data_IF_711847581665
#
_entry.id   IF_711847581665
#
_cell.length_a   1.000
_cell.length_b   1.000
_cell.length_c   1.000
_cell.angle_alpha   90.00
_cell.angle_beta   90.00
_cell.angle_gamma   90.00
#
_symmetry.space_group_name_H-M   'P 1'
#
loop_
_entity.id
_entity.type
_entity.pdbx_description
1 polymer ?
#
# COMPACT_ATOMS: atom_id res chain seq x y z
N UNK A 1 -24.44 3.91 -26.17
CA UNK A 1 -25.01 3.53 -24.45
C UNK A 1 -23.67 3.25 -23.89
N UNK A 2 -23.39 1.47 -24.39
CA UNK A 2 -22.50 1.05 -22.93
C UNK A 2 -21.14 1.35 -23.39
N UNK A 3 -20.49 2.29 -24.70
CA UNK A 3 -19.22 2.56 -24.50
C UNK A 3 -19.18 3.74 -23.37
N UNK A 4 -19.83 4.40 -23.45
CA UNK A 4 -19.87 5.80 -22.21
C UNK A 4 -20.03 5.15 -20.90
N UNK A 5 -20.83 4.52 -20.71
CA UNK A 5 -20.91 3.82 -19.62
C UNK A 5 -19.88 3.02 -19.21
N UNK A 6 -19.07 2.61 -19.77
CA UNK A 6 -17.62 1.73 -19.38
C UNK A 6 -16.24 3.33 -19.25
N UNK A 7 -16.51 3.98 -20.14
CA UNK A 7 -15.59 5.38 -20.32
C UNK A 7 -15.75 6.09 -18.32
N UNK A 8 -17.44 6.40 -17.86
CA UNK A 8 -17.55 6.97 -16.90
C UNK A 8 -16.43 5.97 -15.62
N UNK A 9 -17.43 4.29 -16.01
CA UNK A 9 -16.72 3.49 -14.64
C UNK A 9 -15.38 3.70 -14.56
N UNK A 10 -14.65 3.57 -15.85
CA UNK A 10 -12.95 3.72 -15.91
C UNK A 10 -12.54 4.73 -15.06
N UNK A 11 -13.05 5.62 -15.32
CA UNK A 11 -12.54 7.36 -14.94
C UNK A 11 -13.10 6.90 -12.98
N UNK A 12 -14.24 6.32 -12.84
CA UNK A 12 -14.65 6.51 -11.42
C UNK A 12 -13.77 5.49 -10.64
N UNK A 13 -13.01 3.61 -11.50
CA UNK A 13 -12.23 3.17 -10.69
C UNK A 13 -10.78 3.57 -11.11
N UNK A 14 -10.48 5.01 -11.56
CA UNK A 14 -9.04 5.45 -11.44
C UNK A 14 -8.68 5.91 -10.31
N UNK A 15 -9.84 7.11 -10.21
CA UNK A 15 -10.41 8.08 -8.89
C UNK A 15 -10.29 7.05 -7.39
N UNK A 16 -10.60 5.75 -7.65
CA UNK A 16 -10.79 5.03 -6.39
C UNK A 16 -9.43 4.10 -6.25
N UNK A 17 -8.73 3.61 -7.50
CA UNK A 17 -7.45 3.14 -7.54
C UNK A 17 -6.53 3.74 -6.66
N UNK A 18 -6.66 5.64 -7.29
CA UNK A 18 -5.67 6.41 -6.21
C UNK A 18 -5.62 6.37 -4.85
N UNK A 19 -7.23 6.90 -4.59
CA UNK A 19 -7.24 6.94 -3.27
C UNK A 19 -7.43 5.69 -2.44
N UNK A 20 -6.95 4.64 -2.92
CA UNK A 20 -6.75 3.29 -2.19
C UNK A 20 -5.53 3.15 -1.51
N UNK A 21 -4.94 3.75 -2.78
CA UNK A 21 -3.19 3.67 -3.14
C UNK A 21 -2.59 4.20 -1.88
N UNK A 22 -3.17 5.87 -1.77
CA UNK A 22 -2.90 6.67 -0.80
C UNK A 22 -3.27 5.97 0.69
N UNK A 23 -4.03 5.47 1.11
CA UNK A 23 -4.86 4.86 2.28
C UNK A 23 -3.84 4.30 2.45
N UNK A 24 -3.23 2.94 1.63
CA UNK A 24 -2.64 1.64 2.07
C UNK A 24 -0.94 2.18 2.18
N UNK A 25 -0.62 3.08 1.18
CA UNK A 25 1.17 4.11 1.75
C UNK A 25 0.64 4.46 2.85
N UNK A 26 -0.51 5.12 3.70
CA UNK A 26 -0.58 5.70 4.39
C UNK A 26 -0.71 4.85 5.97
N UNK A 27 -1.13 3.53 5.86
CA UNK A 27 -1.53 2.60 7.03
C UNK A 27 0.06 1.47 6.77
N UNK A 28 0.53 1.63 6.29
CA UNK A 28 2.08 0.87 6.09
C UNK A 28 2.53 1.58 6.50
N UNK A 29 3.08 2.92 5.96
CA UNK A 29 4.21 3.77 6.80
C UNK A 29 3.80 3.68 8.19
N UNK A 30 2.25 4.25 8.58
CA UNK A 30 2.20 3.97 9.84
C UNK A 30 2.24 2.98 10.72
N UNK A 31 2.08 1.82 10.25
CA UNK A 31 2.51 0.70 11.05
C UNK A 31 3.98 0.35 11.25
N UNK A 32 4.57 0.70 9.88
CA UNK A 32 6.28 0.41 10.04
C UNK A 32 6.63 1.55 11.18
N UNK A 33 6.24 2.69 11.25
CA UNK A 33 6.88 3.61 12.25
C UNK A 33 6.66 3.31 13.82
N UNK A 34 4.95 2.32 14.22
CA UNK A 34 4.81 1.85 15.25
C UNK A 34 6.19 0.57 15.38
N UNK A 35 6.36 -0.23 14.74
CA UNK A 35 6.81 -1.47 14.54
C UNK A 35 8.26 -1.54 14.61
N UNK A 36 8.71 -0.79 13.91
CA UNK A 36 10.42 -0.70 12.88
C UNK A 36 10.99 0.35 13.57
N UNK A 37 10.69 2.02 13.56
CA UNK A 37 11.35 2.53 14.39
C UNK A 37 11.26 2.97 15.86
N UNK A 38 10.67 2.24 16.47
CA UNK A 38 10.61 2.57 18.07
C UNK A 38 11.41 0.81 19.06
N UNK A 39 12.17 1.12 19.59
CA UNK A 39 13.30 0.57 20.20
C UNK A 39 12.68 0.14 21.51
N UNK A 40 12.83 -1.41 21.93
CA UNK A 40 12.35 -1.50 23.12
C UNK A 40 12.48 -0.55 24.31
N UNK A 41 13.78 0.45 24.48
CA UNK A 41 13.76 1.83 25.39
C UNK A 41 13.28 3.27 24.86
N UNK A 42 12.53 2.57 23.69
CA UNK A 42 11.95 4.12 23.44
C UNK A 42 12.75 5.02 22.12
N UNK A 43 14.30 4.20 22.20
CA UNK A 43 14.57 5.50 20.89
C UNK A 43 14.30 5.35 19.63
N UNK A 44 14.46 6.20 19.01
CA UNK A 44 14.52 6.18 17.87
C UNK A 44 15.48 5.40 16.48
N UNK A 45 15.26 4.22 16.48
CA UNK A 45 15.68 3.54 15.48
C UNK A 45 16.37 4.05 13.91
N UNK A 46 17.11 4.50 13.07
CA UNK A 46 17.25 5.29 11.64
C UNK A 46 16.81 4.21 11.02
N UNK A 47 15.44 3.59 10.52
CA UNK A 47 14.99 2.98 9.78
C UNK A 47 14.27 3.41 8.93
N UNK A 48 14.45 4.91 8.41
CA UNK A 48 14.17 5.68 6.95
C UNK A 48 14.42 5.02 5.64
N UNK A 49 15.32 4.47 5.84
CA UNK A 49 15.44 3.20 4.62
C UNK A 49 14.45 2.49 4.22
N UNK A 50 14.41 1.64 5.23
CA UNK A 50 12.92 1.00 5.21
C UNK A 50 11.61 1.28 5.06
N UNK A 51 11.30 2.68 5.17
CA UNK A 51 10.09 3.08 5.38
C UNK A 51 9.97 3.57 3.54
N UNK A 52 11.07 3.84 3.21
CA UNK A 52 10.74 3.94 1.44
C UNK A 52 10.57 2.92 0.16
N UNK A 53 11.53 2.03 0.49
CA UNK A 53 11.30 0.74 0.52
C UNK A 53 10.11 0.21 0.24
N UNK A 54 9.74 0.44 1.48
CA UNK A 54 7.61 -0.38 1.72
C UNK A 54 7.19 0.36 0.88
N UNK A 55 7.41 1.59 0.75
CA UNK A 55 6.25 2.66 0.03
C UNK A 55 6.34 2.70 -1.51
N UNK A 56 7.61 2.01 -1.91
CA UNK A 56 7.86 1.80 -3.25
C UNK A 56 7.12 0.97 -3.82
N UNK A 57 7.25 -0.83 -2.84
CA UNK A 57 6.65 -1.77 -3.51
C UNK A 57 5.28 -1.51 -3.43
N UNK A 58 4.27 -0.41 -2.51
CA UNK A 58 3.24 -0.78 -2.77
C UNK A 58 2.89 0.42 -4.35
N UNK A 59 4.07 1.43 -4.52
CA UNK A 59 3.83 1.78 -5.71
C UNK A 59 4.00 0.95 -7.19
N UNK A 60 4.43 0.10 -7.03
CA UNK A 60 4.73 -1.03 -7.85
C UNK A 60 3.50 -2.20 -8.29
N UNK A 61 2.70 -2.29 -7.30
CA UNK A 61 1.55 -3.06 -7.53
C UNK A 61 0.43 -2.51 -7.59
N UNK A 62 -0.88 -3.23 -8.59
CA UNK A 62 -1.27 -2.61 -8.95
C UNK A 62 -2.53 -2.97 -8.08
N UNK A 63 -3.31 -1.78 -7.27
CA UNK A 63 -4.27 -2.12 -6.55
C UNK A 63 -5.22 -2.98 -6.15
N UNK A 64 -5.93 -3.27 -7.22
CA UNK A 64 -6.96 -3.85 -7.82
C UNK A 64 -6.54 -5.31 -7.73
N UNK A 65 -5.60 -5.71 -7.38
CA UNK A 65 -4.82 -7.33 -7.08
C UNK A 65 -4.98 -7.54 -5.54
N UNK A 66 -4.97 -6.55 -4.89
CA UNK A 66 -4.99 -7.09 -3.52
C UNK A 66 -6.03 -6.68 -2.69
N UNK A 67 -6.96 -5.28 -3.00
CA UNK A 67 -7.18 -4.14 -2.17
C UNK A 67 -8.82 -4.88 -1.50
N UNK A 68 -9.64 -5.87 -2.49
CA UNK A 68 -10.26 -6.78 -1.72
C UNK A 68 -10.00 -7.31 -0.51
N UNK A 69 -8.73 -7.89 -0.47
CA UNK A 69 -8.29 -8.52 1.19
C UNK A 69 -6.85 -7.90 1.49
N UNK A 70 -6.60 -6.87 1.66
CA UNK A 70 -5.33 -6.22 1.91
C UNK A 70 -4.43 -6.79 2.36
N UNK A 71 -4.50 -7.69 3.76
CA UNK A 71 -3.74 -7.98 4.89
C UNK A 71 -3.83 -9.75 4.30
N UNK A 72 -4.52 -10.26 3.06
CA UNK A 72 -4.06 -11.63 2.72
C UNK A 72 -2.62 -11.95 2.20
N UNK A 73 -2.00 -12.82 3.08
CA UNK A 73 -0.76 -13.30 3.07
C UNK A 73 -0.55 -14.13 1.83
N UNK A 74 -1.26 -14.26 0.86
CA UNK A 74 -1.21 -15.45 -0.52
C UNK A 74 -1.21 -14.04 -1.67
N UNK A 75 -1.37 -12.69 -1.27
CA UNK A 75 -1.48 -11.39 -2.28
C UNK A 75 -0.33 -11.05 -2.42
N UNK A 76 -0.16 -10.47 -3.61
CA UNK A 76 1.33 -9.98 -3.81
C UNK A 76 1.52 -8.79 -3.05
N UNK A 77 1.06 -7.80 -2.57
CA UNK A 77 1.19 -6.90 -1.48
C UNK A 77 1.86 -7.47 -0.70
N UNK A 78 1.45 -8.79 0.25
CA UNK A 78 1.89 -9.23 1.53
C UNK A 78 3.15 -9.89 1.45
N UNK A 79 2.93 -10.64 -0.06
CA UNK A 79 4.17 -11.28 -0.14
C UNK A 79 5.55 -10.11 -0.72
N UNK A 80 5.13 -9.20 -1.44
CA UNK A 80 5.94 -8.33 -1.43
C UNK A 80 7.11 -7.57 -0.39
N UNK A 81 5.79 -7.19 0.73
CA UNK A 81 6.18 -5.85 1.90
C UNK A 81 7.28 -7.02 2.68
N UNK A 82 6.82 -8.56 2.70
CA UNK A 82 7.46 -9.63 3.47
C UNK A 82 9.48 -9.36 3.00
N UNK A 83 9.49 -9.18 1.71
CA UNK A 83 10.91 -9.31 1.12
C UNK A 83 12.03 -8.17 1.42
N UNK A 84 11.15 -7.19 1.87
CA UNK A 84 11.79 -6.18 2.16
C UNK A 84 12.29 -5.70 3.47
#
# INVERSE_FOLDING_TARGET
ATYLVALCQAIDLRHLEENMRSVVKHVVLQAARKTLCTAEDGSLQDTGFCEKELLQVIDHQPVFSYIDDPTNPSYALMLQLREV
#
